data_IF_482010290853
#
_entry.id   IF_482010290853
#
_cell.length_a   1.000
_cell.length_b   1.000
_cell.length_c   1.000
_cell.angle_alpha   90.00
_cell.angle_beta   90.00
_cell.angle_gamma   90.00
#
_symmetry.space_group_name_H-M   'P 1'
#
loop_
_entity.id
_entity.type
_entity.pdbx_description
1 polymer ?
#
# COMPACT_ATOMS: atom_id res chain seq x y z
N UNK A 1 -40.38 -26.38 -19.73
CA UNK A 1 -39.60 -25.95 -19.92
C UNK A 1 -39.36 -24.39 -18.90
N UNK A 2 -38.04 -24.62 -18.21
CA UNK A 2 -37.89 -23.90 -17.27
C UNK A 2 -36.72 -23.22 -17.55
N UNK A 3 -36.37 -21.94 -18.30
CA UNK A 3 -35.02 -21.36 -18.35
C UNK A 3 -34.56 -21.02 -16.92
N UNK A 4 -33.59 -21.58 -17.28
CA UNK A 4 -31.99 -21.66 -15.66
C UNK A 4 -31.80 -20.28 -16.43
N UNK A 5 -32.04 -19.01 -15.60
CA UNK A 5 -31.43 -17.98 -15.44
C UNK A 5 -29.95 -18.21 -15.06
N UNK A 6 -28.80 -17.74 -15.62
CA UNK A 6 -27.53 -17.79 -15.32
C UNK A 6 -27.13 -16.86 -13.48
N UNK A 7 -27.29 -17.79 -13.02
CA UNK A 7 -27.03 -17.35 -11.26
C UNK A 7 -25.38 -16.31 -11.72
N UNK A 8 -25.29 -15.45 -11.63
CA UNK A 8 -23.59 -14.16 -11.25
C UNK A 8 -23.35 -15.13 -10.35
N UNK A 9 -22.17 -15.73 -11.21
CA UNK A 9 -21.00 -16.53 -10.52
C UNK A 9 -19.80 -15.75 -10.67
N UNK A 10 -20.03 -14.48 -11.21
CA UNK A 10 -18.88 -13.29 -10.86
C UNK A 10 -18.72 -12.62 -9.57
N UNK A 11 -19.42 -12.61 -8.79
CA UNK A 11 -19.70 -11.93 -7.66
C UNK A 11 -18.62 -12.15 -6.49
N UNK A 12 -18.21 -13.68 -6.25
CA UNK A 12 -16.91 -14.06 -5.43
C UNK A 12 -15.81 -14.38 -5.90
N UNK A 13 -14.74 -13.78 -6.30
CA UNK A 13 -13.99 -14.23 -6.62
C UNK A 13 -12.99 -14.75 -5.77
N UNK A 14 -12.87 -16.19 -5.80
CA UNK A 14 -11.89 -17.15 -4.90
C UNK A 14 -10.89 -16.05 -4.76
N UNK A 15 -10.64 -15.08 -3.31
CA UNK A 15 -8.99 -15.02 -3.57
C UNK A 15 -8.06 -16.38 -3.10
N UNK A 16 -8.68 -17.26 -3.01
CA UNK A 16 -7.88 -18.31 -2.36
C UNK A 16 -7.66 -19.14 -3.87
N UNK A 17 -8.38 -19.40 -5.22
CA UNK A 17 -7.62 -19.41 -6.67
C UNK A 17 -7.14 -18.84 -6.68
N UNK A 18 -6.24 -17.51 -6.66
CA UNK A 18 -5.07 -16.75 -6.66
C UNK A 18 -3.91 -17.34 -5.91
N UNK A 19 -3.92 -17.50 -4.92
CA UNK A 19 -3.04 -18.36 -4.23
C UNK A 19 -2.46 -19.44 -4.96
N UNK A 20 -3.89 -20.36 -4.73
CA UNK A 20 -3.25 -21.70 -5.60
C UNK A 20 -2.83 -21.35 -6.76
N UNK A 21 -3.24 -20.42 -7.76
CA UNK A 21 -2.59 -20.66 -9.34
C UNK A 21 -0.93 -19.76 -9.30
N UNK A 22 -0.87 -19.32 -8.15
CA UNK A 22 0.12 -18.70 -7.78
C UNK A 22 1.28 -19.52 -7.96
N UNK A 23 0.98 -20.66 -6.75
CA UNK A 23 1.82 -21.83 -6.10
C UNK A 23 1.95 -22.57 -7.69
N UNK A 24 0.99 -23.00 -7.95
CA UNK A 24 0.76 -24.01 -9.54
C UNK A 24 2.06 -23.25 -10.41
N UNK A 25 1.98 -21.99 -10.43
CA UNK A 25 3.45 -21.53 -11.60
C UNK A 25 4.32 -21.13 -10.81
N UNK A 26 4.45 -21.38 -9.33
CA UNK A 26 5.94 -21.65 -8.95
C UNK A 26 6.67 -22.99 -9.09
N UNK A 27 5.30 -24.00 -9.06
CA UNK A 27 5.63 -25.18 -9.31
C UNK A 27 6.61 -25.53 -10.85
N UNK A 28 5.71 -24.76 -11.58
CA UNK A 28 5.94 -24.56 -12.55
C UNK A 28 7.44 -24.19 -13.02
N UNK A 29 8.06 -23.17 -12.58
CA UNK A 29 8.86 -22.69 -12.91
C UNK A 29 10.31 -23.07 -11.95
N UNK A 30 9.85 -23.84 -10.87
CA UNK A 30 10.87 -24.85 -9.63
C UNK A 30 11.38 -25.88 -10.97
N UNK A 31 9.97 -26.88 -11.23
CA UNK A 31 10.52 -27.37 -12.37
C UNK A 31 11.37 -27.41 -13.73
N UNK A 32 10.83 -26.07 -14.73
CA UNK A 32 11.95 -25.43 -15.52
C UNK A 32 12.77 -24.88 -15.19
N UNK A 33 13.26 -24.64 -13.76
CA UNK A 33 14.45 -24.09 -13.39
C UNK A 33 15.68 -25.41 -13.10
N UNK A 34 15.06 -26.32 -12.85
CA UNK A 34 15.87 -27.78 -12.48
C UNK A 34 16.54 -28.53 -13.88
N UNK A 35 17.12 -27.35 -14.52
CA UNK A 35 17.60 -28.09 -16.02
C UNK A 35 19.12 -27.87 -15.77
N UNK A 36 19.59 -28.48 -14.72
CA UNK A 36 20.65 -29.09 -14.43
C UNK A 36 21.55 -30.72 -15.15
N UNK A 37 22.48 -31.44 -15.16
CA UNK A 37 22.92 -32.93 -15.87
C UNK A 37 22.47 -34.08 -13.99
N UNK A 38 21.42 -34.26 -15.02
CA UNK A 38 20.95 -35.10 -14.08
C UNK A 38 19.43 -34.59 -12.89
N UNK A 39 19.34 -33.74 -13.52
CA UNK A 39 17.32 -33.07 -12.50
C UNK A 39 16.65 -33.11 -13.81
N UNK A 40 15.48 -33.88 -13.19
CA UNK A 40 13.86 -33.54 -13.60
C UNK A 40 13.46 -32.54 -14.87
N UNK A 41 14.29 -31.64 -14.96
CA UNK A 41 14.43 -30.74 -16.60
C UNK A 41 15.14 -30.58 -17.57
N UNK A 42 16.27 -31.27 -17.52
CA UNK A 42 17.14 -31.62 -18.27
C UNK A 42 16.85 -31.54 -20.07
N UNK A 43 17.26 -30.85 -20.69
CA UNK A 43 16.77 -30.54 -21.64
C UNK A 43 15.15 -30.12 -22.31
N UNK A 44 14.07 -30.20 -21.17
CA UNK A 44 13.20 -29.84 -21.51
C UNK A 44 12.89 -28.10 -22.02
N UNK A 45 14.03 -27.16 -21.92
CA UNK A 45 13.94 -25.82 -22.95
C UNK A 45 13.67 -25.75 -24.13
N UNK A 46 14.62 -27.19 -24.57
CA UNK A 46 14.67 -27.46 -26.20
C UNK A 46 13.55 -28.36 -26.94
N UNK A 47 12.32 -28.50 -25.98
CA UNK A 47 10.77 -29.40 -26.58
C UNK A 47 10.17 -27.52 -26.86
N UNK A 48 9.93 -27.64 -27.91
CA UNK A 48 8.90 -26.43 -28.36
C UNK A 48 7.89 -26.63 -28.10
N UNK A 49 6.82 -27.56 -27.45
CA UNK A 49 5.22 -27.65 -26.53
C UNK A 49 6.12 -26.91 -24.97
N UNK A 50 7.35 -27.02 -24.72
CA UNK A 50 7.30 -26.26 -23.20
C UNK A 50 7.70 -24.93 -23.69
N UNK A 51 8.51 -24.16 -24.46
CA UNK A 51 8.57 -23.04 -25.09
C UNK A 51 7.07 -22.77 -25.28
N UNK A 52 6.24 -23.29 -25.68
CA UNK A 52 5.05 -22.37 -26.23
C UNK A 52 4.24 -22.29 -24.90
N UNK A 53 4.08 -23.36 -24.17
CA UNK A 53 3.47 -23.08 -22.87
C UNK A 53 4.02 -22.51 -22.16
N UNK A 54 5.43 -21.95 -22.12
CA UNK A 54 6.15 -21.09 -21.35
C UNK A 54 5.32 -19.60 -21.76
N UNK A 55 5.70 -19.08 -23.53
CA UNK A 55 5.14 -18.14 -23.63
C UNK A 55 3.67 -17.77 -23.74
N UNK A 56 2.69 -19.19 -24.25
CA UNK A 56 1.19 -18.68 -24.05
C UNK A 56 0.61 -18.74 -23.37
N UNK A 57 0.64 -19.18 -22.03
CA UNK A 57 -0.22 -19.77 -20.80
C UNK A 57 0.38 -19.43 -19.75
N UNK A 58 2.07 -19.78 -19.49
CA UNK A 58 2.81 -19.03 -18.18
C UNK A 58 2.30 -17.45 -17.98
N UNK A 59 3.36 -17.01 -18.93
CA UNK A 59 4.09 -15.47 -18.77
C UNK A 59 2.35 -14.77 -19.15
N UNK A 60 1.50 -14.93 -19.86
CA UNK A 60 0.50 -14.85 -19.70
C UNK A 60 -0.65 -14.47 -18.01
N UNK A 61 -0.48 -15.56 -17.58
CA UNK A 61 -1.02 -16.18 -16.40
C UNK A 61 -0.72 -15.13 -15.62
N UNK A 62 0.52 -15.36 -15.15
CA UNK A 62 1.69 -14.72 -14.48
C UNK A 62 1.47 -13.00 -14.60
N UNK A 63 1.67 -12.40 -15.63
CA UNK A 63 1.07 -11.16 -15.86
C UNK A 63 -0.63 -10.59 -15.50
N UNK A 64 -1.02 -11.31 -15.64
CA UNK A 64 -2.83 -11.40 -15.26
C UNK A 64 -2.71 -11.39 -13.88
N UNK A 65 -2.44 -12.80 -12.85
CA UNK A 65 -2.33 -12.27 -11.73
C UNK A 65 -1.42 -11.41 -11.13
N UNK A 66 -0.20 -10.76 -11.78
CA UNK A 66 0.38 -10.02 -10.80
C UNK A 66 -0.69 -8.78 -11.42
N UNK A 67 -1.11 -7.88 -12.11
CA UNK A 67 -1.79 -6.95 -12.42
C UNK A 67 -3.43 -6.95 -11.18
N UNK A 68 -3.91 -8.30 -11.65
CA UNK A 68 -4.96 -8.34 -10.15
C UNK A 68 -5.07 -8.07 -8.81
N UNK A 69 -3.77 -9.01 -8.84
CA UNK A 69 -3.08 -8.41 -7.04
C UNK A 69 -2.36 -7.12 -7.25
N UNK A 70 -2.03 -6.69 -7.86
CA UNK A 70 -1.52 -4.90 -7.80
C UNK A 70 -2.82 -3.74 -7.63
N UNK A 71 -4.33 -4.53 -8.30
CA UNK A 71 -5.49 -3.56 -8.57
C UNK A 71 -5.99 -3.86 -7.09
N UNK A 72 -6.05 -5.29 -6.17
CA UNK A 72 -6.46 -5.59 -4.68
C UNK A 72 -5.77 -4.16 -3.48
N UNK A 73 -4.42 -4.62 -4.03
CA UNK A 73 -3.97 -3.69 -3.17
C UNK A 73 -4.00 -1.87 -3.31
N UNK A 74 -4.51 -1.68 -4.96
CA UNK A 74 -4.35 -0.46 -5.26
C UNK A 74 -6.21 -0.03 -4.42
N UNK A 75 -6.86 -0.96 -4.61
CA UNK A 75 -8.19 -0.46 -4.54
C UNK A 75 -8.58 -1.15 -2.58
N UNK A 76 -7.17 -1.33 -1.77
CA UNK A 76 -7.48 -0.93 -0.42
C UNK A 76 -8.07 0.17 0.01
N UNK A 77 -9.09 -0.06 1.22
CA UNK A 77 -9.63 1.03 1.55
C UNK A 77 -10.37 0.37 3.46
N UNK A 78 -10.65 1.47 3.99
CA UNK A 78 -10.34 1.48 5.44
C UNK A 78 -12.43 1.87 5.26
N UNK A 79 -12.84 2.16 4.60
CA UNK A 79 -14.30 2.22 4.23
C UNK A 79 -14.36 0.81 4.57
N UNK A 80 -13.73 -0.24 3.99
CA UNK A 80 -14.26 -1.35 4.00
C UNK A 80 -13.96 -2.34 5.61
N UNK A 81 -13.14 -2.14 6.22
CA UNK A 81 -12.40 -2.73 7.65
C UNK A 81 -13.49 -1.49 8.77
N UNK A 82 -13.47 -0.80 8.54
CA UNK A 82 -14.31 0.04 10.01
C UNK A 82 -16.03 0.18 10.42
N UNK A 83 -16.31 -0.37 9.47
CA UNK A 83 -17.58 -0.70 9.91
C UNK A 83 -18.25 0.47 8.88
N UNK A 84 -18.29 1.55 8.66
CA UNK A 84 -18.71 3.12 8.13
C UNK A 84 -19.47 2.58 6.60
N UNK A 85 -20.75 1.86 7.13
CA UNK A 85 -21.50 1.32 5.54
C UNK A 85 -20.79 -0.42 5.83
N UNK A 86 -19.64 -1.03 5.93
CA UNK A 86 -19.76 -2.70 5.79
C UNK A 86 -20.22 -3.35 6.78
N UNK A 87 -20.80 -4.21 6.61
CA UNK A 87 -20.54 -5.26 7.74
C UNK A 87 -19.23 -5.88 7.76
N UNK A 88 -19.59 -6.47 9.44
CA UNK A 88 -17.95 -6.75 9.91
C UNK A 88 -17.59 -8.03 8.63
N UNK A 89 -18.76 -8.76 8.55
CA UNK A 89 -18.20 -9.85 7.49
C UNK A 89 -17.16 -9.31 6.24
N UNK A 90 -17.66 -8.04 5.88
CA UNK A 90 -17.23 -7.58 4.27
C UNK A 90 -15.69 -6.43 5.00
N UNK A 91 -15.54 -6.39 5.97
CA UNK A 91 -14.54 -6.06 6.50
C UNK A 91 -13.64 -7.18 6.49
N UNK A 92 -13.57 -8.27 7.15
CA UNK A 92 -12.66 -9.71 7.39
C UNK A 92 -12.65 -10.20 5.93
N UNK A 93 -13.94 -10.04 5.01
CA UNK A 93 -13.54 -10.42 3.33
C UNK A 93 -12.46 -9.80 2.62
N UNK A 94 -12.45 -8.34 2.73
CA UNK A 94 -11.82 -7.24 2.17
C UNK A 94 -10.34 -7.46 2.82
N UNK A 95 -10.09 -7.88 4.35
CA UNK A 95 -8.52 -8.09 4.97
C UNK A 95 -8.83 -9.20 4.23
N UNK A 96 -8.77 -10.66 4.12
CA UNK A 96 -8.57 -11.73 3.83
C UNK A 96 -8.30 -11.67 2.33
N UNK A 97 -9.27 -10.50 1.21
CA UNK A 97 -8.71 -10.54 -0.16
C UNK A 97 -7.28 -9.64 -0.22
N UNK A 98 -7.00 -9.01 0.76
CA UNK A 98 -6.03 -8.25 0.45
C UNK A 98 -4.90 -8.83 1.09
N UNK A 99 -5.03 -9.62 2.14
CA UNK A 99 -3.52 -10.95 2.29
C UNK A 99 -3.36 -11.80 1.38
N UNK A 100 -4.39 -12.31 0.75
CA UNK A 100 -4.15 -13.06 -0.52
C UNK A 100 -3.33 -12.64 -1.91
N UNK A 101 -3.66 -11.35 -1.93
CA UNK A 101 -3.16 -10.56 -3.26
C UNK A 101 -1.59 -9.90 -2.54
N UNK A 102 -1.32 -9.68 -1.36
CA UNK A 102 0.12 -9.33 -1.05
C UNK A 102 0.63 -10.67 -0.73
N UNK A 103 0.14 -11.94 -0.70
CA UNK A 103 0.95 -13.37 -0.55
C UNK A 103 0.88 -13.63 -2.07
N UNK A 104 0.39 -13.40 -2.98
CA UNK A 104 0.17 -13.38 -4.03
C UNK A 104 1.45 -13.00 -5.20
N UNK A 105 1.55 -11.25 -4.81
CA UNK A 105 2.59 -10.45 -4.87
C UNK A 105 4.38 -10.98 -4.56
N UNK A 106 3.82 -11.74 -3.31
CA UNK A 106 5.45 -12.09 -2.28
C UNK A 106 5.45 -13.23 -2.98
N UNK A 107 4.75 -13.96 -3.34
CA UNK A 107 4.99 -15.36 -4.33
C UNK A 107 5.49 -15.84 -5.95
N UNK A 108 4.78 -14.52 -6.34
CA UNK A 108 5.21 -14.02 -7.63
C UNK A 108 6.91 -13.19 -7.96
N UNK A 109 6.97 -12.74 -7.12
CA UNK A 109 8.46 -11.91 -7.40
C UNK A 109 9.64 -12.68 -7.85
N UNK A 110 10.45 -12.20 -8.58
CA UNK A 110 11.09 -12.62 -9.17
C UNK A 110 12.17 -13.36 -8.26
N UNK A 111 12.64 -14.72 -8.31
CA UNK A 111 13.48 -15.24 -7.19
C UNK A 111 14.81 -15.51 -7.79
N UNK A 112 15.91 -14.53 -7.26
CA UNK A 112 17.39 -14.64 -7.38
C UNK A 112 17.34 -16.73 -8.25
N UNK A 113 18.61 -16.40 -9.37
CA UNK A 113 18.67 -17.74 -10.10
C UNK A 113 19.74 -18.57 -9.27
N UNK A 114 19.02 -19.29 -8.97
CA UNK A 114 20.18 -20.80 -8.37
C UNK A 114 20.97 -20.50 -8.60
N UNK A 115 22.34 -20.44 -7.14
CA UNK A 115 23.47 -20.52 -7.52
C UNK A 115 24.56 -18.88 -7.59
N UNK A 116 23.24 -18.07 -7.34
CA UNK A 116 23.67 -16.41 -6.55
C UNK A 116 24.12 -16.85 -5.76
N UNK A 117 25.13 -15.45 -5.50
CA UNK A 117 25.79 -15.25 -3.92
C UNK A 117 24.68 -14.27 -3.15
N UNK A 118 23.73 -14.07 -3.35
CA UNK A 118 22.14 -13.66 -2.99
C UNK A 118 21.58 -14.79 -2.20
N UNK A 119 21.58 -14.76 -1.69
CA UNK A 119 20.00 -15.40 -0.55
C UNK A 119 18.86 -14.69 0.14
N UNK A 120 19.07 -13.69 -0.12
CA UNK A 120 18.21 -12.15 0.19
C UNK A 120 17.21 -12.51 -0.84
N UNK A 121 15.99 -12.62 -0.86
CA UNK A 121 14.86 -12.79 -1.37
C UNK A 121 13.89 -11.48 -1.23
N UNK A 122 14.24 -10.44 -2.29
CA UNK A 122 13.78 -8.86 -2.41
C UNK A 122 11.77 -9.46 -2.93
N UNK A 123 11.00 -9.23 -2.62
CA UNK A 123 9.55 -9.15 -2.64
C UNK A 123 9.45 -8.14 -3.05
N UNK A 124 10.35 -7.71 -4.79
CA UNK A 124 10.39 -6.20 -5.55
C UNK A 124 8.93 -6.64 -5.87
N UNK A 125 8.03 -7.05 -6.47
CA UNK A 125 6.47 -6.59 -7.35
C UNK A 125 5.32 -6.16 -6.00
N UNK A 126 5.69 -6.65 -4.30
CA UNK A 126 5.18 -6.08 -3.14
C UNK A 126 6.06 -4.94 -2.66
N UNK A 127 6.76 -4.66 -3.26
CA UNK A 127 7.56 -3.22 -2.26
C UNK A 127 6.98 -2.21 -3.71
N UNK A 128 7.38 -2.49 -4.73
CA UNK A 128 6.61 -1.81 -5.80
C UNK A 128 5.00 -1.34 -5.68
N UNK A 129 4.43 -2.64 -5.71
CA UNK A 129 3.11 -1.87 -5.78
C UNK A 129 2.40 -1.52 -4.27
N UNK A 130 3.08 -1.36 -3.16
CA UNK A 130 3.09 -0.68 -1.64
C UNK A 130 3.24 0.83 -2.09
N UNK A 131 5.04 0.99 -2.52
CA UNK A 131 5.48 2.16 -3.33
C UNK A 131 4.34 2.64 -4.13
N UNK A 132 3.86 2.31 -5.50
CA UNK A 132 3.07 3.02 -5.87
C UNK A 132 1.57 3.68 -5.19
N UNK A 133 1.00 3.03 -4.19
CA UNK A 133 0.09 2.91 -3.19
C UNK A 133 0.49 4.69 -2.62
N UNK A 134 0.99 4.56 -1.74
CA UNK A 134 2.06 5.46 -1.16
C UNK A 134 1.93 6.94 -2.40
N UNK A 135 2.63 6.76 -3.79
CA UNK A 135 3.02 7.32 -4.20
C UNK A 135 1.81 8.13 -4.51
N UNK A 136 0.85 7.89 -5.30
CA UNK A 136 -0.54 7.70 -5.13
C UNK A 136 -1.42 8.57 -4.57
N UNK A 137 -1.08 8.61 -2.94
CA UNK A 137 -1.91 8.83 -1.95
C UNK A 137 -1.25 10.09 -1.72
N UNK A 138 0.37 9.99 -1.67
CA UNK A 138 0.70 11.73 -1.72
C UNK A 138 0.81 12.34 -2.69
N UNK A 139 0.62 12.37 -3.87
CA UNK A 139 0.97 13.30 -4.83
C UNK A 139 -0.88 14.25 -4.81
N UNK A 140 -1.97 12.69 -4.40
CA UNK A 140 -3.30 13.11 -4.74
C UNK A 140 -3.95 13.96 -3.00
N UNK A 141 -2.96 13.90 -2.30
CA UNK A 141 -2.91 14.59 -0.72
C UNK A 141 -3.13 15.82 -1.54
N UNK A 142 -1.28 16.02 -1.67
CA UNK A 142 -0.76 17.03 -1.90
C UNK A 142 -1.41 18.22 -2.61
N UNK A 143 -2.12 17.47 -4.12
CA UNK A 143 -3.00 18.53 -4.62
C UNK A 143 -3.83 18.99 -3.68
N UNK A 144 -4.54 17.98 -3.22
CA UNK A 144 -6.25 18.75 -2.45
C UNK A 144 -5.83 19.60 -1.47
N UNK A 145 -4.47 19.32 -0.65
CA UNK A 145 -4.26 20.43 0.34
C UNK A 145 -4.16 21.61 -0.26
N UNK A 146 -3.22 21.40 -1.26
CA UNK A 146 -2.89 22.80 -1.79
C UNK A 146 -3.68 23.50 -2.12
N UNK A 147 -5.00 23.37 -2.88
CA UNK A 147 -6.25 23.79 -3.33
C UNK A 147 -6.71 24.32 -2.56
N UNK A 148 -6.83 23.61 -1.34
CA UNK A 148 -7.66 23.80 -0.17
C UNK A 148 -7.24 25.22 0.35
N UNK A 149 -5.88 24.91 0.23
CA UNK A 149 -5.22 26.56 1.07
C UNK A 149 -5.42 27.41 0.26
N UNK A 150 -5.68 27.65 -1.10
CA UNK A 150 -6.25 28.44 -2.15
C UNK A 150 -7.99 28.95 -1.96
N UNK A 151 -8.47 28.10 -1.03
CA UNK A 151 -10.01 28.76 -1.15
C UNK A 151 -10.51 28.00 0.45
N UNK A 152 -10.15 28.32 1.58
CA UNK A 152 -9.92 27.68 3.28
C UNK A 152 -11.44 27.28 3.68
N UNK A 153 -12.48 27.19 2.77
CA UNK A 153 -13.83 26.53 2.93
C UNK A 153 -13.61 25.79 2.56
N UNK A 154 -12.99 24.87 1.56
CA UNK A 154 -12.62 23.30 1.54
C UNK A 154 -11.49 22.73 2.01
N UNK A 155 -11.33 23.36 3.13
CA UNK A 155 -10.10 22.95 4.06
C UNK A 155 -10.15 21.33 4.70
N UNK A 156 -11.47 21.75 5.28
CA UNK A 156 -11.91 21.00 6.13
C UNK A 156 -12.15 19.61 5.40
N UNK A 157 -12.88 19.45 4.36
CA UNK A 157 -13.26 18.31 3.56
C UNK A 157 -11.55 17.35 3.15
N UNK A 158 -11.02 18.78 2.71
CA UNK A 158 -9.70 17.97 2.35
C UNK A 158 -9.02 16.90 3.24
N UNK A 159 -8.62 17.57 4.20
CA UNK A 159 -7.84 17.24 5.63
C UNK A 159 -8.54 16.20 6.19
N UNK A 160 -9.77 15.98 5.57
CA UNK A 160 -10.65 14.91 6.27
C UNK A 160 -9.87 13.78 5.06
N UNK A 161 -10.24 13.62 3.73
CA UNK A 161 -9.81 12.79 2.88
C UNK A 161 -8.54 12.69 3.20
N UNK A 162 -7.53 13.41 3.81
CA UNK A 162 -6.01 13.04 3.68
C UNK A 162 -5.94 12.07 5.14
N UNK A 163 -6.44 12.35 6.14
CA UNK A 163 -7.23 11.50 7.47
C UNK A 163 -7.43 10.27 7.41
N UNK A 164 -8.49 9.86 6.44
CA UNK A 164 -8.83 8.77 5.49
C UNK A 164 -7.48 7.91 5.00
N UNK A 165 -7.11 8.52 4.02
CA UNK A 165 -5.64 7.91 3.46
C UNK A 165 -4.92 7.70 4.39
N UNK A 166 -3.87 8.37 5.39
CA UNK A 166 -4.09 8.05 6.63
C UNK A 166 -3.81 6.64 7.36
N UNK A 167 -5.19 6.58 7.93
CA UNK A 167 -5.72 5.70 8.71
C UNK A 167 -5.81 4.40 7.36
N UNK A 168 -6.03 4.60 6.12
CA UNK A 168 -5.53 3.33 5.45
C UNK A 168 -4.13 2.77 5.66
N UNK A 169 -3.30 3.61 5.14
CA UNK A 169 -2.20 3.18 5.34
C UNK A 169 -1.62 2.94 7.16
N UNK A 170 -2.40 3.07 8.13
CA UNK A 170 -2.08 2.74 9.33
C UNK A 170 -2.86 1.34 9.29
N UNK A 171 -4.01 0.92 8.74
CA UNK A 171 -4.56 -0.36 8.86
C UNK A 171 -3.72 -1.32 7.69
N UNK A 172 -3.38 -0.67 6.48
CA UNK A 172 -1.94 -1.52 5.76
C UNK A 172 -1.05 -1.87 6.34
N UNK A 173 -0.48 -1.13 7.09
CA UNK A 173 0.88 -1.37 7.75
C UNK A 173 0.87 -2.49 9.28
N UNK A 174 -0.57 -2.34 9.96
CA UNK A 174 -0.97 -3.21 10.81
C UNK A 174 -1.10 -4.79 10.02
N UNK A 175 -2.11 -4.85 8.84
CA UNK A 175 -2.07 -5.91 8.04
C UNK A 175 -0.62 -6.39 7.58
N UNK A 176 0.38 -5.82 7.19
CA UNK A 176 1.32 -6.18 6.93
C UNK A 176 2.30 -7.14 7.72
N UNK A 177 2.26 -6.13 9.48
CA UNK A 177 2.89 -6.86 10.41
C UNK A 177 2.61 -7.64 10.54
N UNK A 178 0.87 -8.04 10.91
CA UNK A 178 0.46 -9.28 10.96
C UNK A 178 0.60 -10.81 10.17
N UNK A 179 0.95 -10.21 9.41
CA UNK A 179 0.81 -11.63 7.89
C UNK A 179 2.19 -11.63 7.94
N UNK A 180 2.99 -13.01 8.62
CA UNK A 180 3.99 -14.10 8.33
C UNK A 180 3.97 -14.35 7.30
N UNK A 181 5.48 -14.15 6.23
CA UNK A 181 5.97 -13.79 5.35
C UNK A 181 5.42 -15.75 4.87
N UNK A 182 5.51 -16.32 3.66
CA UNK A 182 5.16 -17.79 3.37
C UNK A 182 6.55 -18.05 3.18
N UNK A 183 7.06 -19.36 3.66
CA UNK A 183 8.14 -19.83 3.48
C UNK A 183 8.49 -20.32 2.10
N UNK A 184 9.72 -19.87 1.62
CA UNK A 184 10.06 -20.34 0.47
C UNK A 184 11.18 -21.64 0.43
N UNK A 185 11.72 -22.40 -0.15
CA UNK A 185 12.69 -23.69 -0.38
C UNK A 185 13.36 -22.62 -0.54
N UNK A 186 14.57 -22.77 0.28
CA UNK A 186 16.01 -22.28 0.04
C UNK A 186 16.29 -20.88 0.07
N UNK A 187 15.17 -19.81 0.54
CA UNK A 187 15.44 -18.58 1.05
C UNK A 187 15.52 -18.12 2.61
N UNK A 188 15.98 -17.02 2.72
CA UNK A 188 15.87 -16.51 4.25
C UNK A 188 14.34 -15.76 4.08
N UNK A 189 13.64 -16.21 4.76
CA UNK A 189 11.88 -15.25 4.82
C UNK A 189 12.01 -14.39 5.72
N UNK A 190 11.81 -13.23 5.58
CA UNK A 190 11.33 -11.64 6.48
C UNK A 190 10.44 -12.60 7.60
N UNK A 191 10.52 -12.58 9.15
CA UNK A 191 9.63 -12.38 9.68
C UNK A 191 7.79 -11.96 9.49
N UNK A 192 7.93 -11.08 8.89
CA UNK A 192 6.32 -10.32 8.23
C UNK A 192 6.87 -9.93 7.09
N UNK A 193 5.73 -9.00 6.49
CA UNK A 193 5.35 -8.52 5.05
C UNK A 193 6.16 -7.50 5.13
N UNK A 194 6.32 -6.62 6.59
CA UNK A 194 6.60 -4.77 6.43
C UNK A 194 8.40 -4.68 6.50
N UNK A 195 8.98 -5.68 7.20
CA UNK A 195 10.09 -5.66 7.36
C UNK A 195 10.78 -5.40 6.09
N UNK A 196 10.85 -6.04 5.01
CA UNK A 196 11.25 -5.76 3.58
C UNK A 196 10.68 -4.44 2.97
N UNK A 197 9.43 -3.80 3.24
CA UNK A 197 8.90 -2.69 2.87
C UNK A 197 9.78 -1.39 3.55
N UNK A 198 9.73 -1.59 4.99
CA UNK A 198 10.71 -0.73 5.71
C UNK A 198 11.73 -0.40 5.53
N UNK A 199 12.26 -1.63 4.97
CA UNK A 199 13.46 -2.00 4.84
C UNK A 199 13.71 -0.82 3.47
N UNK A 200 13.50 -1.01 2.03
CA UNK A 200 13.02 -0.27 1.08
C UNK A 200 13.19 1.26 1.05
N UNK A 201 12.07 1.61 1.93
CA UNK A 201 11.76 3.10 2.34
C UNK A 201 12.67 3.15 3.31
N UNK A 202 13.70 3.22 3.89
CA UNK A 202 14.61 3.59 5.08
C UNK A 202 13.75 4.46 5.75
N UNK A 203 12.54 3.93 6.31
CA UNK A 203 11.56 4.44 7.37
C UNK A 203 11.74 3.36 8.50
N UNK A 204 11.09 3.77 9.84
CA UNK A 204 10.16 3.29 10.60
C UNK A 204 8.49 3.10 10.54
N UNK A 205 8.11 3.30 10.02
CA UNK A 205 6.74 3.57 9.98
C UNK A 205 6.15 4.16 8.10
N UNK A 206 5.03 3.53 8.14
CA UNK A 206 4.52 3.86 6.59
C UNK A 206 3.90 5.44 6.99
N UNK A 207 3.36 5.60 8.01
CA UNK A 207 2.49 6.34 8.62
C UNK A 207 3.44 7.75 8.88
N UNK A 208 4.71 7.53 9.49
CA UNK A 208 6.08 8.90 9.29
C UNK A 208 6.01 9.15 8.38
N UNK A 209 6.49 8.20 6.92
CA UNK A 209 6.80 8.36 6.10
C UNK A 209 6.13 9.32 5.17
N UNK A 210 4.68 8.55 5.14
CA UNK A 210 3.94 10.00 4.52
C UNK A 210 3.16 11.09 4.75
N UNK A 211 2.97 11.97 6.46
CA UNK A 211 3.76 12.72 6.87
C UNK A 211 4.44 13.78 6.38
N UNK A 212 6.06 12.93 6.70
CA UNK A 212 6.88 13.61 6.46
C UNK A 212 6.94 14.02 4.94
N UNK A 213 7.18 13.15 3.86
CA UNK A 213 7.06 13.13 2.81
C UNK A 213 5.93 13.92 1.97
N UNK A 214 4.80 14.47 2.69
CA UNK A 214 3.89 15.08 2.47
C UNK A 214 3.91 16.55 2.96
N UNK A 215 4.69 17.13 4.03
CA UNK A 215 4.85 17.96 4.99
C UNK A 215 6.11 18.61 4.12
N UNK A 216 7.32 17.48 2.97
CA UNK A 216 8.52 18.21 2.38
C UNK A 216 7.51 18.96 1.15
N UNK A 217 6.59 18.45 0.48
CA UNK A 217 5.85 18.92 -0.76
C UNK A 217 5.11 19.84 -0.71
N UNK A 218 4.92 19.75 0.36
CA UNK A 218 3.52 21.38 0.76
C UNK A 218 4.60 22.59 1.07
N UNK A 219 5.39 22.52 2.14
CA UNK A 219 6.38 23.79 2.68
C UNK A 219 6.60 24.43 1.45
N UNK A 220 7.10 24.34 -0.11
CA UNK A 220 7.34 24.98 -0.99
C UNK A 220 6.48 25.54 -1.76
N UNK A 221 5.12 24.51 -1.60
CA UNK A 221 3.82 24.99 -2.45
C UNK A 221 3.07 26.21 -1.71
N UNK A 222 3.19 26.40 -0.24
CA UNK A 222 3.02 27.09 0.61
C UNK A 222 3.27 28.52 0.38
N UNK A 223 5.03 28.08 0.82
CA UNK A 223 5.57 29.57 0.45
C UNK A 223 5.09 30.29 -0.69
N UNK A 224 5.14 29.47 -2.08
CA UNK A 224 4.98 30.25 -3.03
C UNK A 224 3.54 30.48 -3.01
N UNK A 225 2.52 30.20 -2.68
CA UNK A 225 1.44 31.03 -2.31
C UNK A 225 1.08 32.28 -1.63
N UNK A 226 1.96 32.25 -0.75
CA UNK A 226 2.34 33.28 0.22
C UNK A 226 2.98 34.19 -0.70
N UNK A 227 4.44 34.13 -0.94
CA UNK A 227 5.17 35.08 -2.31
C UNK A 227 4.16 35.79 -2.93
N UNK A 228 3.59 35.34 -3.90
CA UNK A 228 2.24 35.34 -4.87
C UNK A 228 1.57 36.54 -4.38
N UNK A 229 1.34 36.57 -2.93
CA UNK A 229 0.71 37.63 -2.40
C UNK A 229 -0.71 37.53 -2.61
N UNK A 230 -1.67 38.73 -2.67
CA UNK A 230 -2.94 38.36 -2.93
C UNK A 230 -3.67 38.56 -1.64
N UNK A 231 -5.12 38.35 -2.25
CA UNK A 231 -6.53 38.00 -1.20
C UNK A 231 -6.26 36.87 -0.58
N UNK A 232 -5.68 35.55 -0.84
CA UNK A 232 -5.58 34.15 -0.78
C UNK A 232 -4.29 33.93 0.75
N UNK A 233 -3.24 34.68 -0.01
CA UNK A 233 -2.16 34.90 1.13
C UNK A 233 -2.78 35.92 1.97
N UNK A 234 -3.32 36.61 2.24
CA UNK A 234 -3.95 37.60 3.56
C UNK A 234 -4.91 36.86 4.06
N UNK A 235 -5.86 36.45 3.91
CA UNK A 235 -6.57 35.16 4.17
C UNK A 235 -6.38 34.41 5.03
N UNK A 236 -4.95 33.56 4.22
CA UNK A 236 -4.14 32.61 5.07
C UNK A 236 -3.71 33.31 6.55
N UNK A 237 -2.64 34.01 6.38
CA UNK A 237 -2.47 34.81 7.13
C UNK A 237 -3.25 35.13 8.98
N UNK A 238 -4.56 35.93 8.32
CA UNK A 238 -5.43 35.99 9.37
C UNK A 238 -6.02 34.71 9.89
N UNK A 239 -6.02 33.42 9.36
CA UNK A 239 -6.77 32.23 9.66
C UNK A 239 -5.79 31.43 9.87
N UNK A 240 -4.33 32.02 10.22
CA UNK A 240 -2.86 30.94 10.61
C UNK A 240 -2.92 30.30 11.68
N UNK A 241 -3.90 30.44 13.24
CA UNK A 241 -4.33 29.60 14.49
C UNK A 241 -5.28 28.55 13.99
N UNK A 242 -6.68 29.19 13.07
CA UNK A 242 -7.24 28.16 12.67
C UNK A 242 -6.86 26.68 11.57
N UNK A 243 -6.09 27.04 10.92
CA UNK A 243 -5.10 26.01 9.32
C UNK A 243 -4.37 25.75 10.68
N UNK A 244 -3.62 25.94 11.65
CA UNK A 244 -2.54 25.29 12.58
C UNK A 244 -3.53 24.12 13.05
N UNK A 245 -4.77 24.32 13.68
CA UNK A 245 -5.34 23.85 14.51
C UNK A 245 -6.33 22.84 14.10
N UNK A 246 -6.83 22.60 12.80
CA UNK A 246 -7.25 22.35 11.55
C UNK A 246 -6.18 20.92 11.41
N UNK A 247 -4.96 21.71 11.07
CA UNK A 247 -4.07 20.28 10.60
C UNK A 247 -3.28 19.72 11.45
N UNK A 248 -3.45 19.70 12.93
CA UNK A 248 -3.11 19.27 13.89
C UNK A 248 -3.98 18.39 14.23
N UNK A 249 -5.36 18.87 14.19
CA UNK A 249 -6.88 17.40 14.04
C UNK A 249 -6.60 16.56 13.22
N UNK A 250 -6.36 17.14 12.03
CA UNK A 250 -6.41 15.93 11.09
C UNK A 250 -5.36 15.00 11.14
N UNK A 251 -3.90 15.51 11.06
CA UNK A 251 -2.86 14.53 11.13
C UNK A 251 -3.46 13.55 12.47
N UNK A 252 -3.73 13.98 14.10
CA UNK A 252 -4.50 13.23 14.61
C UNK A 252 -5.45 12.10 14.55
N UNK A 253 -6.43 12.80 14.03
CA UNK A 253 -7.60 11.75 13.23
C UNK A 253 -6.87 10.48 12.32
N UNK A 254 -5.58 11.16 11.42
CA UNK A 254 -5.35 10.05 10.62
C UNK A 254 -4.48 9.19 10.95
N UNK A 255 -3.49 9.64 12.71
CA UNK A 255 -2.95 8.66 13.23
C UNK A 255 -3.53 7.90 13.88
N UNK A 256 -4.85 8.03 14.15
CA UNK A 256 -5.93 7.25 15.73
C UNK A 256 -5.77 5.83 14.64
N UNK A 257 -5.40 4.70 15.38
CA UNK A 257 -6.13 3.53 14.67
C UNK A 257 -7.26 3.42 15.35
N UNK A 258 -7.42 1.85 14.85
CA UNK A 258 -9.04 1.58 14.12
C UNK A 258 -9.32 1.05 15.21
N UNK A 259 -10.79 1.67 16.47
CA UNK A 259 -11.63 1.27 17.37
C UNK A 259 -11.43 -0.40 17.24
N UNK A 260 -10.49 -1.05 17.81
CA UNK A 260 -10.81 -2.51 17.68
C UNK A 260 -8.86 -3.64 17.66
N UNK A 261 -7.94 -2.37 17.68
CA UNK A 261 -6.50 -3.08 17.21
C UNK A 261 -6.12 -2.00 18.97
N UNK A 262 -6.34 -2.93 20.00
CA UNK A 262 -5.03 -3.34 21.14
C UNK A 262 -4.54 -1.96 21.89
N UNK A 263 -5.18 -2.07 22.79
CA UNK A 263 -4.58 -0.55 24.10
C UNK A 263 -3.25 -0.46 24.61
N UNK A 264 -2.19 -1.35 24.22
CA UNK A 264 -1.27 -1.66 24.61
C UNK A 264 -0.38 -1.00 24.03
N UNK A 265 -0.73 -0.26 22.36
CA UNK A 265 0.40 0.49 21.74
C UNK A 265 0.43 1.91 21.77
N UNK A 266 -0.19 2.64 22.49
CA UNK A 266 -0.82 3.86 22.49
C UNK A 266 0.41 4.37 22.57
N UNK A 267 0.80 4.54 23.96
CA UNK A 267 1.70 5.47 24.19
C UNK A 267 3.18 6.20 23.28
N UNK A 268 3.78 5.09 22.51
CA UNK A 268 4.65 5.10 21.74
C UNK A 268 4.34 5.95 20.23
N UNK A 269 3.10 5.38 20.58
CA UNK A 269 2.37 5.38 18.87
C UNK A 269 2.28 7.67 19.37
N UNK A 270 1.33 7.58 20.38
CA UNK A 270 1.20 8.78 21.13
C UNK A 270 2.48 9.71 21.07
N UNK A 271 3.56 9.13 21.11
CA UNK A 271 5.22 10.33 21.04
C UNK A 271 5.13 10.44 19.43
N UNK A 272 5.04 9.67 18.76
CA UNK A 272 4.89 9.05 16.74
C UNK A 272 4.12 10.24 16.41
N UNK A 273 2.95 10.44 16.14
CA UNK A 273 1.98 11.22 15.66
C UNK A 273 1.94 12.68 16.48
N UNK A 274 2.70 12.81 17.45
CA UNK A 274 2.38 14.50 18.33
C UNK A 274 3.89 14.84 17.45
N UNK A 275 5.17 13.93 17.17
CA UNK A 275 6.24 14.25 15.92
C UNK A 275 5.32 14.84 14.49
N UNK A 276 4.87 13.83 14.36
CA UNK A 276 4.57 14.58 12.93
C UNK A 276 3.61 15.79 12.78
N UNK A 277 2.82 15.58 13.92
CA UNK A 277 1.69 17.14 13.81
C UNK A 277 2.60 17.99 13.96
N UNK A 278 3.24 18.27 14.78
CA UNK A 278 4.50 19.08 14.77
C UNK A 278 5.14 19.59 13.12
N UNK A 279 5.92 18.47 12.72
CA UNK A 279 6.24 18.60 11.50
C UNK A 279 5.20 18.87 10.28
N UNK A 280 3.94 18.58 10.18
CA UNK A 280 2.96 18.95 9.17
C UNK A 280 2.69 20.50 9.43
N UNK A 281 2.42 21.08 10.85
CA UNK A 281 1.97 22.26 11.23
C UNK A 281 3.47 23.09 10.61
N UNK A 282 4.32 22.83 10.89
CA UNK A 282 5.49 23.76 10.87
C UNK A 282 5.89 23.71 8.82
N UNK A 283 5.48 22.99 8.62
CA UNK A 283 5.23 22.89 6.90
C UNK A 283 4.07 23.34 6.28
N UNK A 284 2.94 23.82 6.82
CA UNK A 284 2.10 24.74 6.42
C UNK A 284 2.10 25.57 7.00
N UNK A 285 2.16 26.62 8.56
CA UNK A 285 2.37 27.48 9.12
C UNK A 285 3.77 28.03 8.80
N UNK A 286 4.41 27.26 9.10
CA UNK A 286 6.03 27.91 8.91
C UNK A 286 6.13 28.98 7.65
N UNK A 287 5.80 28.46 7.03
CA UNK A 287 5.49 29.62 5.53
C UNK A 287 4.60 30.21 5.71
N UNK A 288 4.24 30.86 6.27
CA UNK A 288 3.32 31.86 6.17
C UNK A 288 4.10 33.29 6.97
N UNK A 289 5.00 33.31 7.65
CA UNK A 289 5.47 33.93 8.44
C UNK A 289 5.03 34.35 9.57
N UNK A 290 6.03 34.92 10.31
CA UNK A 290 5.67 35.50 11.75
C UNK A 290 5.06 36.58 11.20
#
# INVERSE_FOLDING_TARGET
>A
MAEQQPRNAQSREDHRSTVRASNTILSCRALLAANGPGEEGENLDKVHAIAALQRELIAPAERSLHAKAQQVVRDFSMSTLTGSGSTYAQAEDAKSRATSALQTLYLLSPQPPRGGKSTRFEAEWMVQSIQEYLRVALTTSTTSIVRALGVLRTLDDALLLVSSRCQNLVALELLLESTKAPTLPGLSTPPNFLVPILAALETSSLTSYFWRSLASSLSPRVQELVKAGGVQARTLKSNRNAVRDMVADAVARGCQVPSGAGKLRDERRMAEWEREVAVMVRAVVGGLGR
#
